data_IF_142095000863
#
_entry.id   IF_142095000863
#
_cell.length_a   1.000
_cell.length_b   1.000
_cell.length_c   1.000
_cell.angle_alpha   90.00
_cell.angle_beta   90.00
_cell.angle_gamma   90.00
#
_symmetry.space_group_name_H-M   'P 1'
#
loop_
_entity.id
_entity.type
_entity.pdbx_description
1 polymer ?
#
# COMPACT_ATOMS: atom_id res chain seq x y z
N UNK A 1 22.77 -12.15 12.71
CA UNK A 1 22.79 -12.35 12.31
C UNK A 1 22.18 -12.95 11.50
N UNK A 2 21.99 -12.06 11.24
CA UNK A 2 21.45 -12.08 10.87
C UNK A 2 21.25 -12.64 10.00
N UNK A 3 21.18 -12.65 10.35
CA UNK A 3 20.85 -12.87 8.95
C UNK A 3 20.31 -12.91 8.66
N UNK A 4 20.30 -12.61 8.81
CA UNK A 4 19.91 -12.95 8.46
C UNK A 4 19.46 -12.83 7.19
N UNK A 5 19.17 -13.29 7.74
CA UNK A 5 19.02 -13.70 6.86
C UNK A 5 18.55 -13.57 6.53
N UNK A 6 18.62 -13.60 5.57
CA UNK A 6 18.03 -13.95 5.66
C UNK A 6 17.70 -13.70 5.28
N UNK A 7 17.29 -13.20 4.77
CA UNK A 7 17.13 -13.53 4.51
C UNK A 7 16.21 -13.87 4.23
N UNK A 8 16.09 -13.46 4.33
CA UNK A 8 15.34 -13.75 3.56
C UNK A 8 15.32 -13.19 3.37
N UNK A 9 15.40 -13.23 3.24
CA UNK A 9 14.98 -13.44 2.73
C UNK A 9 14.26 -13.26 2.55
N UNK A 10 14.04 -13.16 2.79
CA UNK A 10 13.48 -13.01 2.57
C UNK A 10 12.76 -13.36 2.33
N UNK A 11 13.27 -12.68 2.15
CA UNK A 11 12.08 -13.18 2.67
C UNK A 11 11.87 -12.67 2.99
N UNK A 12 11.94 -12.62 3.00
CA UNK A 12 12.24 -12.81 3.53
C UNK A 12 12.07 -12.29 4.02
N UNK A 13 12.50 -12.67 4.06
CA UNK A 13 12.24 -12.50 4.31
C UNK A 13 12.57 -11.53 4.47
N UNK A 14 12.71 -11.65 4.67
CA UNK A 14 13.09 -11.50 4.87
C UNK A 14 13.47 -10.93 5.09
N UNK A 15 13.24 -11.12 5.32
CA UNK A 15 13.36 -10.98 5.75
C UNK A 15 13.80 -11.12 6.81
N UNK A 16 13.85 -10.18 6.92
CA UNK A 16 13.77 -10.66 8.03
C UNK A 16 14.19 -9.86 8.33
N UNK A 17 14.57 -10.52 8.23
CA UNK A 17 15.08 -9.99 8.72
C UNK A 17 15.88 -9.71 9.11
N UNK A 18 15.67 -9.25 8.34
CA UNK A 18 16.54 -8.96 8.83
C UNK A 18 16.71 -8.57 9.24
N UNK A 19 16.94 -8.32 9.24
CA UNK A 19 16.80 -7.86 9.66
C UNK A 19 16.76 -7.13 10.22
N UNK A 20 16.47 -6.98 9.43
CA UNK A 20 16.03 -6.42 10.40
C UNK A 20 15.67 -4.79 11.15
N UNK A 21 16.17 -4.38 10.94
CA UNK A 21 15.92 -3.44 11.06
C UNK A 21 14.34 -2.84 10.91
N UNK A 22 13.74 -3.25 10.77
CA UNK A 22 12.08 -2.83 10.96
C UNK A 22 11.58 -3.18 11.72
N UNK A 23 10.60 -2.03 12.62
CA UNK A 23 9.77 -2.33 14.31
C UNK A 23 8.55 -3.60 13.62
N UNK A 24 7.93 -3.45 12.18
CA UNK A 24 7.21 -4.17 11.99
C UNK A 24 7.66 -4.42 10.57
N UNK A 25 6.84 -5.76 10.36
CA UNK A 25 7.13 -6.51 8.55
C UNK A 25 6.28 -5.08 8.03
N UNK A 26 6.48 -4.91 6.23
CA UNK A 26 5.45 -4.25 5.62
C UNK A 26 4.67 -5.34 4.47
N UNK A 27 3.80 -5.10 4.22
CA UNK A 27 3.26 -5.72 3.49
C UNK A 27 2.54 -5.33 2.33
N UNK A 28 3.49 -5.83 1.07
CA UNK A 28 3.44 -5.29 -0.61
C UNK A 28 2.17 -5.36 -0.87
N UNK A 29 1.19 -4.78 -1.19
CA UNK A 29 -0.06 -4.42 -2.00
C UNK A 29 0.11 -3.20 -3.27
N UNK A 30 -0.65 -3.19 -4.04
CA UNK A 30 -1.19 -2.48 -5.18
C UNK A 30 -2.58 -2.36 -4.81
N UNK A 31 -3.27 -1.34 -4.05
CA UNK A 31 -4.50 -1.28 -3.59
C UNK A 31 -4.83 0.06 -3.69
N UNK A 32 -5.90 0.37 -4.65
CA UNK A 32 -6.54 1.62 -5.00
C UNK A 32 -6.63 1.91 -3.84
N UNK A 33 -6.60 3.70 -3.40
CA UNK A 33 -6.84 4.27 -2.07
C UNK A 33 -7.18 5.95 -2.56
N UNK A 34 -7.26 6.38 -1.35
CA UNK A 34 -7.51 7.86 -1.47
C UNK A 34 -6.53 8.46 -0.54
N UNK A 35 -5.86 9.31 -0.95
CA UNK A 35 -5.44 10.46 -0.02
C UNK A 35 -6.37 11.50 0.20
N UNK A 36 -6.75 11.89 1.46
CA UNK A 36 -7.27 12.80 1.89
C UNK A 36 -6.88 14.22 2.60
N UNK A 37 -6.30 15.09 2.56
CA UNK A 37 -6.03 16.00 3.34
C UNK A 37 -7.01 17.24 3.64
N UNK A 38 -6.49 18.11 4.33
CA UNK A 38 -7.49 19.51 4.77
C UNK A 38 -7.60 19.87 3.12
N UNK A 39 -6.65 19.98 2.33
CA UNK A 39 -6.73 20.93 0.94
C UNK A 39 -6.84 20.58 0.05
N UNK A 40 -7.03 18.84 -0.34
CA UNK A 40 -7.55 18.13 -1.02
C UNK A 40 -7.63 16.51 -1.45
N UNK A 41 -8.03 16.31 -1.89
CA UNK A 41 -8.05 14.54 -1.81
C UNK A 41 -7.92 14.12 -3.84
N UNK A 42 -7.28 13.35 -3.30
CA UNK A 42 -6.69 12.30 -4.83
C UNK A 42 -6.98 11.38 -4.72
N UNK A 43 -6.77 10.08 -5.96
CA UNK A 43 -6.45 9.06 -5.91
C UNK A 43 -4.86 8.23 -5.94
N UNK A 44 -4.97 7.36 -5.26
CA UNK A 44 -3.55 7.21 -4.90
C UNK A 44 -3.41 5.05 -4.70
N UNK A 45 -2.42 5.06 -5.13
CA UNK A 45 -1.94 3.50 -4.69
C UNK A 45 -1.51 3.59 -3.54
N UNK A 46 -2.13 2.43 -2.51
CA UNK A 46 -1.13 1.78 -1.89
C UNK A 46 -0.51 0.97 -1.84
N UNK A 47 0.48 0.80 -1.75
CA UNK A 47 2.14 -0.11 -2.21
C UNK A 47 2.40 -0.94 -1.00
N UNK A 48 2.94 -0.17 0.37
CA UNK A 48 2.80 -1.15 1.24
C UNK A 48 2.57 -0.59 2.43
N UNK A 49 1.92 -1.62 3.20
CA UNK A 49 1.57 -1.18 4.78
C UNK A 49 2.14 -1.83 5.89
N UNK A 50 2.37 -1.32 6.96
CA UNK A 50 2.76 -1.86 8.04
C UNK A 50 1.74 -1.44 9.30
N UNK A 51 2.44 -1.41 10.68
CA UNK A 51 1.28 -1.18 11.86
C UNK A 51 1.78 0.30 12.33
N UNK A 52 2.85 0.83 11.78
CA UNK A 52 3.32 2.08 11.83
C UNK A 52 3.44 3.31 10.84
N UNK A 53 3.00 2.68 9.60
CA UNK A 53 2.91 3.19 7.84
C UNK A 53 2.87 2.97 7.22
N UNK A 54 2.51 3.69 6.30
CA UNK A 54 2.62 3.20 4.75
C UNK A 54 3.09 3.65 3.46
N UNK A 55 3.38 3.46 2.13
CA UNK A 55 3.33 4.26 1.38
C UNK A 55 2.88 4.10 0.12
N UNK A 56 2.15 5.23 -0.63
CA UNK A 56 1.54 5.46 -1.26
C UNK A 56 2.15 6.06 -2.72
N UNK A 57 1.53 6.07 -4.22
CA UNK A 57 2.17 6.73 -5.28
C UNK A 57 0.94 7.03 -5.68
N UNK A 58 1.01 8.21 -5.89
CA UNK A 58 0.31 9.30 -6.46
C UNK A 58 0.56 10.10 -7.38
N UNK A 59 -0.05 11.05 -8.27
CA UNK A 59 0.17 11.80 -9.37
C UNK A 59 0.48 13.20 -8.80
N UNK A 60 0.40 13.47 -7.65
CA UNK A 60 1.03 14.85 -7.19
C UNK A 60 0.99 14.31 -5.44
N UNK A 61 2.52 13.83 -5.52
CA UNK A 61 2.29 13.86 -3.94
C UNK A 61 2.95 15.10 -3.00
N UNK A 62 2.08 15.12 -1.95
CA UNK A 62 2.08 15.60 -0.69
C UNK A 62 3.87 15.99 -0.44
N UNK A 63 3.82 16.98 0.22
CA UNK A 63 5.28 17.71 0.73
C UNK A 63 5.38 16.96 2.46
N UNK A 64 6.46 17.01 2.67
CA UNK A 64 6.82 16.30 3.72
C UNK A 64 5.78 17.27 5.15
N UNK A 65 5.44 16.80 6.03
CA UNK A 65 4.99 17.27 7.46
C UNK A 65 3.21 17.43 7.05
N UNK A 66 2.72 17.03 6.03
CA UNK A 66 1.21 17.14 5.61
C UNK A 66 0.95 15.99 6.22
N UNK A 67 -0.28 16.24 6.86
CA UNK A 67 -1.23 14.99 7.55
C UNK A 67 -2.22 15.00 6.74
N UNK A 68 -3.38 13.65 6.62
CA UNK A 68 -4.28 13.85 6.01
C UNK A 68 -4.54 11.87 6.50
N UNK A 69 -5.81 11.62 5.70
CA UNK A 69 -6.40 10.08 5.80
C UNK A 69 -5.37 9.49 4.16
N UNK A 70 -5.72 7.99 4.77
CA UNK A 70 -5.64 7.10 3.51
C UNK A 70 -6.39 6.05 3.94
N UNK A 71 -7.73 7.01 3.07
CA UNK A 71 -9.06 5.82 2.81
C UNK A 71 -8.69 4.90 1.93
N UNK A 72 -8.47 3.52 2.22
CA UNK A 72 -9.19 1.93 1.73
C UNK A 72 -9.83 1.67 2.07
N UNK A 73 -10.84 0.83 1.21
CA UNK A 73 -12.02 0.33 1.57
C UNK A 73 -12.83 1.26 2.57
N UNK A 74 -12.94 0.65 3.45
CA UNK A 74 -13.90 1.47 4.19
C UNK A 74 -13.01 1.95 6.22
N UNK A 75 -11.35 1.78 5.59
CA UNK A 75 -10.66 2.34 7.22
C UNK A 75 -10.12 3.39 6.25
N UNK A 76 -9.97 4.24 7.84
CA UNK A 76 -9.54 5.91 7.30
C UNK A 76 -7.83 5.16 8.20
N UNK A 77 -6.98 5.89 7.64
CA UNK A 77 -5.89 5.64 8.46
C UNK A 77 -4.85 7.14 8.34
N UNK A 78 -5.00 7.26 9.42
CA UNK A 78 -4.48 8.76 9.52
C UNK A 78 -3.24 9.30 9.96
N UNK A 79 -2.30 9.92 9.43
CA UNK A 79 -0.67 10.21 8.99
C UNK A 79 -0.68 11.11 8.85
N UNK A 80 1.02 11.42 8.82
CA UNK A 80 1.88 12.32 8.52
C UNK A 80 2.83 12.25 7.68
N UNK A 81 2.96 12.81 6.62
CA UNK A 81 3.96 12.37 5.34
C UNK A 81 5.21 12.61 5.75
N UNK A 82 5.72 11.78 5.60
CA UNK A 82 7.55 12.16 6.46
C UNK A 82 8.72 12.00 5.03
N UNK A 83 7.75 11.50 4.57
CA UNK A 83 8.88 11.35 2.73
C UNK A 83 7.93 11.65 1.77
N UNK A 84 8.62 12.65 0.65
CA UNK A 84 8.10 12.94 -0.72
C UNK A 84 9.02 12.35 -2.07
N UNK A 85 8.85 11.95 -2.71
CA UNK A 85 9.61 11.50 -3.63
C UNK A 85 9.47 11.46 -5.37
N UNK A 86 9.62 12.42 -5.92
CA UNK A 86 8.96 12.60 -6.72
C UNK A 86 9.44 11.62 -8.31
N UNK A 87 8.88 11.03 -8.84
CA UNK A 87 9.42 10.13 -9.86
C UNK A 87 8.54 10.19 -11.02
N UNK A 88 9.11 10.97 -12.29
CA UNK A 88 8.49 11.10 -13.28
C UNK A 88 7.12 12.26 -13.31
N UNK A 89 5.95 11.81 -13.89
CA UNK A 89 4.51 12.34 -13.81
C UNK A 89 4.10 12.35 -11.98
N UNK A 90 4.50 11.45 -11.37
CA UNK A 90 4.25 11.06 -9.88
C UNK A 90 4.93 11.27 -9.02
N UNK A 91 4.69 10.44 -7.88
CA UNK A 91 5.98 10.14 -7.38
C UNK A 91 5.17 8.77 -5.80
N UNK A 92 6.05 8.94 -5.14
CA UNK A 92 5.49 8.75 -3.76
C UNK A 92 5.54 9.45 -2.65
N UNK A 93 4.49 9.04 -1.64
CA UNK A 93 4.26 9.39 -0.43
C UNK A 93 4.85 7.98 0.51
N UNK A 94 5.58 8.97 1.41
CA UNK A 94 5.61 7.58 3.02
C UNK A 94 4.92 8.40 3.80
N UNK A 95 4.14 7.36 4.41
CA UNK A 95 3.50 8.34 5.74
C UNK A 95 3.17 7.20 6.81
N UNK A 96 3.87 8.29 8.51
CA UNK A 96 3.87 7.72 9.37
C UNK A 96 2.60 7.94 10.26
N UNK A 97 2.04 6.70 10.69
CA UNK A 97 0.96 6.53 11.43
C UNK A 97 0.91 7.60 12.81
N UNK A 98 -0.21 8.15 13.11
CA UNK A 98 0.00 9.56 14.12
C UNK A 98 -0.22 7.61 15.09
N UNK A 99 -1.14 6.57 15.20
CA UNK A 99 -0.92 6.18 16.53
C UNK A 99 -0.57 4.67 15.47
N UNK A 100 -0.22 3.65 16.03
CA UNK A 100 -0.07 2.17 15.02
C UNK A 100 -1.30 1.69 15.12
N UNK A 101 -1.46 1.18 13.98
CA UNK A 101 -2.84 0.50 13.64
C UNK A 101 -2.61 -0.78 14.15
N UNK A 102 -3.58 -1.95 14.62
CA UNK A 102 -3.84 -2.61 15.00
C UNK A 102 -3.32 -4.09 14.03
N UNK A 103 -3.07 -5.25 13.87
CA UNK A 103 -3.01 -6.16 13.80
C UNK A 103 -4.31 -6.50 12.73
N UNK A 104 -5.76 -6.61 13.49
CA UNK A 104 -6.54 -6.78 13.07
C UNK A 104 -6.83 -5.93 11.47
N UNK A 105 -6.68 -4.46 11.58
CA UNK A 105 -7.09 -3.27 10.69
C UNK A 105 -5.92 -3.82 9.43
N UNK A 106 -4.44 -3.92 9.90
CA UNK A 106 -3.47 -4.39 8.58
C UNK A 106 -4.23 -5.86 8.13
N UNK A 107 -4.49 -6.98 8.60
CA UNK A 107 -5.48 -7.82 8.55
C UNK A 107 -6.58 -7.88 7.31
N UNK A 108 -7.65 -6.83 7.38
CA UNK A 108 -8.24 -6.28 7.36
C UNK A 108 -8.45 -5.70 5.86
N UNK A 109 -6.83 -4.99 5.61
CA UNK A 109 -6.60 -4.21 4.28
C UNK A 109 -5.90 -5.22 3.66
N UNK A 110 -5.26 -6.44 4.24
CA UNK A 110 -4.90 -7.93 3.23
C UNK A 110 -5.82 -8.20 2.51
N UNK A 111 -6.94 -8.48 3.23
CA UNK A 111 -8.04 -9.31 2.97
C UNK A 111 -8.75 -8.01 1.92
N UNK A 112 -8.78 -6.91 1.97
CA UNK A 112 -9.42 -5.99 0.60
C UNK A 112 -8.47 -6.47 -0.39
N UNK A 113 -7.31 -6.20 -0.27
CA UNK A 113 -6.55 -6.27 -1.29
C UNK A 113 -6.43 -7.82 -2.10
N UNK A 114 -6.73 -8.64 -1.51
CA UNK A 114 -6.51 -10.11 -1.97
C UNK A 114 -8.04 -10.11 -2.70
N UNK A 115 -9.18 -9.77 -2.29
CA UNK A 115 -10.39 -9.73 -2.92
C UNK A 115 -10.55 -8.37 -3.92
N UNK A 116 -9.57 -7.61 -4.02
CA UNK A 116 -9.39 -6.89 -5.36
C UNK A 116 -8.53 -7.69 -6.26
N UNK A 117 -8.05 -8.06 -5.72
CA UNK A 117 -6.92 -8.75 -6.87
C UNK A 117 -7.38 -9.66 -7.66
N UNK A 118 -8.40 -10.54 -7.26
CA UNK A 118 -9.12 -11.63 -7.08
C UNK A 118 -10.28 -11.41 -8.27
N UNK A 119 -10.75 -10.18 -8.02
CA UNK A 119 -11.98 -9.33 -8.90
C UNK A 119 -11.25 -8.65 -10.25
N UNK A 120 -10.34 -8.36 -10.09
CA UNK A 120 -9.46 -7.84 -11.60
C UNK A 120 -9.30 -9.27 -12.21
N UNK A 121 -9.02 -9.93 -11.45
CA UNK A 121 -8.31 -11.41 -12.39
C UNK A 121 -9.33 -12.04 -12.78
N UNK A 122 -10.59 -11.82 -12.41
CA UNK A 122 -12.06 -12.53 -12.81
C UNK A 122 -12.30 -11.31 -14.30
N UNK A 123 -12.60 -10.02 -13.79
CA UNK A 123 -13.05 -9.38 -14.95
C UNK A 123 -12.11 -9.29 -16.00
N UNK A 124 -10.70 -9.73 -15.97
CA UNK A 124 -9.84 -9.71 -16.71
C UNK A 124 -10.31 -11.29 -18.06
N UNK A 125 -10.28 -12.14 -17.18
CA UNK A 125 -10.56 -13.51 -17.90
C UNK A 125 -12.15 -13.26 -17.99
N UNK A 126 -12.99 -12.66 -17.76
CA UNK A 126 -14.40 -12.55 -18.81
C UNK A 126 -14.47 -11.58 -19.83
N UNK A 127 -13.23 -10.57 -19.81
CA UNK A 127 -13.11 -10.04 -21.08
C UNK A 127 -12.65 -10.80 -21.71
N UNK A 128 -11.57 -11.20 -21.65
CA UNK A 128 -10.89 -12.44 -22.40
C UNK A 128 -11.69 -13.38 -23.18
N UNK A 129 -12.25 -14.07 -22.52
CA UNK A 129 -13.59 -15.30 -22.65
C UNK A 129 -14.88 -14.16 -23.88
N UNK A 130 -15.05 -13.19 -23.08
CA UNK A 130 -15.89 -12.61 -24.87
C UNK A 130 -15.16 -12.63 -25.62
N UNK A 131 -13.71 -12.23 -25.66
CA UNK A 131 -12.80 -12.01 -26.75
C UNK A 131 -13.13 -13.27 -27.84
N UNK A 132 -12.67 -14.10 -27.10
CA UNK A 132 -12.62 -15.69 -27.89
C UNK A 132 -14.18 -15.87 -28.53
N UNK A 133 -14.76 -15.68 -27.86
CA UNK A 133 -16.19 -16.10 -28.34
C UNK A 133 -17.08 -15.23 -29.20
N UNK A 134 -16.50 -14.04 -29.29
CA UNK A 134 -16.85 -13.32 -30.48
C UNK A 134 -18.12 -12.61 -29.68
N UNK A 135 -18.19 -12.17 -28.44
CA UNK A 135 -19.66 -11.39 -27.40
C UNK A 135 -18.84 -9.94 -27.76
N UNK A 136 -19.57 -8.92 -28.32
CA UNK A 136 -19.54 -8.08 -27.84
C UNK A 136 -18.83 -7.01 -26.26
#
# INVERSE_FOLDING_TARGET
>A
MTPAGHETSPTQVDTAAKVGRRAAARLRLAIPARFVSVTATQACILLDISRSGARIALASPAPSRKSGYIEVGRLELFGTIVRCERLGDGGLNAVAFDEPIGEAEVLAIRRFGEDFALREHQALRDQVRRWVSGEP
#
